data_IF_731397766309
#
_entry.id   IF_731397766309
#
_cell.length_a   1.000
_cell.length_b   1.000
_cell.length_c   1.000
_cell.angle_alpha   90.00
_cell.angle_beta   90.00
_cell.angle_gamma   90.00
#
_symmetry.space_group_name_H-M   'P 1'
#
loop_
_entity.id
_entity.type
_entity.pdbx_description
1 polymer ?
#
# COMPACT_ATOMS: atom_id res chain seq x y z
N UNK A 1 -50.19 -17.41 -16.87
CA UNK A 1 -49.19 -16.85 -17.03
C UNK A 1 -48.85 -15.49 -17.03
N UNK A 2 -48.46 -15.43 -15.66
CA UNK A 2 -47.95 -13.98 -14.84
C UNK A 2 -47.29 -14.37 -13.55
N UNK A 3 -46.48 -14.54 -13.51
CA UNK A 3 -45.26 -14.68 -12.42
C UNK A 3 -44.04 -14.41 -13.26
N UNK A 4 -43.29 -13.47 -13.09
CA UNK A 4 -42.17 -12.68 -13.52
C UNK A 4 -42.10 -11.00 -13.22
N UNK A 5 -42.12 -11.14 -11.90
CA UNK A 5 -42.02 -8.94 -11.92
C UNK A 5 -41.45 -8.33 -10.51
N UNK A 6 -41.44 -9.27 -9.60
CA UNK A 6 -41.02 -9.05 -8.38
C UNK A 6 -39.74 -8.87 -7.78
N UNK A 7 -39.13 -10.01 -8.46
CA UNK A 7 -37.56 -10.40 -8.24
C UNK A 7 -36.81 -9.34 -8.64
N UNK A 8 -36.64 -8.33 -9.12
CA UNK A 8 -36.05 -7.25 -10.02
C UNK A 8 -35.47 -6.14 -8.98
N UNK A 9 -36.32 -5.74 -7.64
CA UNK A 9 -35.98 -4.95 -6.45
C UNK A 9 -35.29 -5.03 -5.46
N UNK A 10 -35.48 -6.52 -5.04
CA UNK A 10 -34.46 -6.98 -3.80
C UNK A 10 -33.16 -7.10 -4.20
N UNK A 11 -32.40 -7.62 -5.57
CA UNK A 11 -31.40 -7.54 -5.91
C UNK A 11 -30.80 -6.24 -5.94
N UNK A 12 -31.54 -5.28 -5.98
CA UNK A 12 -30.95 -3.90 -6.26
C UNK A 12 -30.62 -3.46 -5.14
N UNK A 13 -31.43 -3.79 -3.85
CA UNK A 13 -31.15 -3.47 -2.33
C UNK A 13 -30.27 -3.91 -1.73
N UNK A 14 -29.93 -5.46 -1.71
CA UNK A 14 -28.76 -6.53 -1.81
C UNK A 14 -27.72 -5.84 -2.12
N UNK A 15 -27.25 -5.16 -3.45
CA UNK A 15 -26.28 -4.11 -4.06
C UNK A 15 -25.30 -3.22 -3.54
N UNK A 16 -25.97 -2.96 -2.35
CA UNK A 16 -25.98 -1.64 -1.79
C UNK A 16 -24.92 -2.33 -0.37
N UNK A 17 -24.14 -3.42 -0.55
CA UNK A 17 -23.22 -3.58 0.02
C UNK A 17 -21.95 -3.11 -0.18
N UNK A 18 -21.88 -2.20 0.35
CA UNK A 18 -20.20 -0.71 -0.24
C UNK A 18 -19.85 -1.72 0.10
N UNK A 19 -18.62 -1.87 -0.98
CA UNK A 19 -17.01 -2.49 -0.50
C UNK A 19 -16.97 -2.44 0.87
N UNK A 20 -16.60 -3.39 1.35
CA UNK A 20 -16.30 -3.35 2.78
C UNK A 20 -14.92 -2.86 3.01
N UNK A 21 -14.95 -1.17 3.74
CA UNK A 21 -14.04 -0.37 3.56
C UNK A 21 -13.02 -0.84 5.26
N UNK A 22 -12.07 -1.70 4.58
CA UNK A 22 -11.15 -2.33 5.52
C UNK A 22 -10.26 -0.66 6.37
N UNK A 23 -10.52 -1.04 7.19
CA UNK A 23 -9.89 0.04 8.02
C UNK A 23 -8.39 0.47 7.87
N UNK A 24 -8.00 -0.97 8.03
CA UNK A 24 -6.36 -1.37 7.47
C UNK A 24 -5.70 -0.74 6.29
N UNK A 25 -6.64 -0.54 5.44
CA UNK A 25 -6.23 -0.46 3.90
C UNK A 25 -6.41 1.23 4.19
N UNK A 26 -7.12 1.84 5.03
CA UNK A 26 -7.75 3.33 5.19
C UNK A 26 -6.54 4.07 5.45
N UNK A 27 -6.00 3.33 7.17
CA UNK A 27 -5.25 3.45 7.73
C UNK A 27 -3.25 4.02 6.58
N UNK A 28 -3.51 2.40 5.85
CA UNK A 28 -1.67 1.93 5.26
C UNK A 28 -2.14 3.05 3.78
N UNK A 29 -3.38 3.51 3.52
CA UNK A 29 -3.61 4.90 2.45
C UNK A 29 -3.58 5.99 2.55
N UNK A 30 -3.02 6.68 4.33
CA UNK A 30 -2.73 7.63 4.52
C UNK A 30 -1.14 7.90 3.96
N UNK A 31 -0.66 6.64 3.21
CA UNK A 31 0.73 7.39 2.50
C UNK A 31 0.48 7.34 1.15
N UNK A 32 0.61 8.33 0.64
CA UNK A 32 -0.09 9.08 -1.18
C UNK A 32 1.42 9.44 -1.98
N UNK A 33 1.10 9.56 -2.83
CA UNK A 33 1.98 10.44 -3.99
C UNK A 33 1.79 11.42 -4.12
N UNK A 34 2.27 12.26 -4.19
CA UNK A 34 3.11 13.57 -3.71
C UNK A 34 2.63 14.05 -5.09
N UNK A 35 2.72 13.81 -6.25
CA UNK A 35 2.20 14.54 -7.83
C UNK A 35 3.89 14.35 -8.32
N UNK A 36 4.52 14.96 -7.27
CA UNK A 36 6.24 15.13 -7.85
C UNK A 36 7.11 13.84 -8.07
N UNK A 37 6.79 12.98 -8.08
CA UNK A 37 7.74 11.54 -7.39
C UNK A 37 8.15 11.09 -6.29
N UNK A 38 7.23 11.73 -5.39
CA UNK A 38 7.54 11.63 -4.09
C UNK A 38 6.55 10.74 -3.75
N UNK A 39 6.71 10.85 -1.75
CA UNK A 39 5.72 10.33 -1.22
C UNK A 39 4.74 11.35 -0.33
N UNK A 40 3.73 11.84 -0.23
CA UNK A 40 3.10 12.37 0.79
C UNK A 40 2.45 11.32 2.12
N UNK A 41 2.91 11.81 2.89
CA UNK A 41 2.10 11.78 4.35
C UNK A 41 0.84 11.89 5.14
N UNK A 42 -0.49 11.69 5.20
CA UNK A 42 -1.15 12.48 5.68
C UNK A 42 -1.72 12.22 7.08
N UNK A 43 -0.48 11.20 7.89
CA UNK A 43 -0.05 11.59 9.18
C UNK A 43 1.38 12.32 9.85
N UNK A 44 1.98 12.91 8.82
CA UNK A 44 3.33 14.13 9.52
C UNK A 44 2.81 14.71 10.10
N UNK A 45 1.89 15.13 10.78
CA UNK A 45 2.00 16.33 11.47
C UNK A 45 0.70 15.09 13.02
N UNK A 46 0.79 15.71 14.11
CA UNK A 46 -0.52 15.27 14.77
C UNK A 46 -1.85 15.82 14.85
N UNK A 47 -1.77 17.57 14.21
CA UNK A 47 -2.94 17.90 13.87
C UNK A 47 -3.65 17.00 12.91
N UNK A 48 -2.65 16.73 11.66
CA UNK A 48 -3.60 15.66 10.09
C UNK A 48 -4.09 13.86 10.66
N UNK A 49 -2.90 13.63 12.29
CA UNK A 49 -3.36 12.36 12.58
C UNK A 49 -4.75 12.84 13.36
N UNK A 50 -5.24 13.73 14.05
CA UNK A 50 -6.75 14.16 14.60
C UNK A 50 -7.38 14.37 13.58
N UNK A 51 -7.51 15.35 12.47
CA UNK A 51 -8.46 15.30 11.14
C UNK A 51 -8.39 13.92 10.70
N UNK A 52 -7.43 12.99 10.73
CA UNK A 52 -7.68 11.66 10.20
C UNK A 52 -8.84 10.60 11.13
N UNK A 53 -8.44 10.86 12.43
CA UNK A 53 -9.40 10.24 13.31
C UNK A 53 -10.37 10.77 13.47
N UNK A 54 -10.97 11.85 13.34
CA UNK A 54 -12.16 12.64 13.64
C UNK A 54 -12.67 12.53 11.98
N UNK A 55 -12.48 11.93 10.40
CA UNK A 55 -12.97 11.97 9.48
C UNK A 55 -13.12 10.21 9.73
N UNK A 56 -12.35 9.29 10.21
CA UNK A 56 -12.50 7.73 10.40
C UNK A 56 -13.83 7.73 11.44
N UNK A 57 -14.55 8.81 12.50
CA UNK A 57 -15.53 8.76 13.18
C UNK A 57 -16.74 9.02 12.24
N UNK A 58 -16.65 10.31 11.67
CA UNK A 58 -17.58 10.36 11.16
C UNK A 58 -18.14 9.60 9.73
N UNK A 59 -17.47 8.93 9.21
CA UNK A 59 -17.33 8.05 8.02
C UNK A 59 -18.12 6.51 8.87
N UNK A 60 -18.71 6.88 9.62
CA UNK A 60 -18.90 5.25 10.43
C UNK A 60 -18.22 3.59 10.18
N UNK A 61 -16.78 4.47 10.32
CA UNK A 61 -16.14 3.01 9.96
C UNK A 61 -16.04 2.23 10.87
N UNK A 62 -15.75 2.92 11.86
CA UNK A 62 -15.48 2.41 13.74
C UNK A 62 -16.83 2.48 14.71
N UNK A 63 -17.65 2.07 14.81
CA UNK A 63 -18.53 1.77 15.92
C UNK A 63 -17.42 1.63 16.92
N UNK A 64 -16.35 1.11 17.37
CA UNK A 64 -15.66 1.20 18.29
C UNK A 64 -15.33 2.61 18.87
N UNK A 65 -14.78 3.69 17.44
CA UNK A 65 -14.58 4.77 17.93
C UNK A 65 -15.15 5.82 18.40
N UNK A 66 -16.46 5.36 17.63
CA UNK A 66 -17.89 6.18 18.27
C UNK A 66 -17.82 6.29 19.68
N UNK A 67 -17.85 5.21 20.57
CA UNK A 67 -18.01 5.70 22.06
C UNK A 67 -16.52 5.67 22.51
N UNK A 68 -15.62 5.93 22.04
CA UNK A 68 -14.73 6.54 22.40
C UNK A 68 -15.07 8.09 22.20
N UNK A 69 -15.31 8.74 23.27
CA UNK A 69 -15.57 10.29 23.58
C UNK A 69 -14.00 10.68 23.47
N UNK A 70 -13.68 11.42 22.42
CA UNK A 70 -12.69 11.90 21.83
C UNK A 70 -12.35 13.19 22.63
N UNK A 71 -11.41 13.45 23.99
CA UNK A 71 -10.82 14.11 23.79
C UNK A 71 -9.32 14.02 24.79
N UNK A 72 -9.22 13.03 23.68
CA UNK A 72 -7.34 12.96 23.66
C UNK A 72 -6.55 13.62 23.20
N UNK A 73 -5.84 14.27 23.82
CA UNK A 73 -4.66 15.16 22.85
C UNK A 73 -3.85 14.67 21.99
N UNK A 74 -4.16 14.79 20.69
CA UNK A 74 -3.05 14.11 19.71
C UNK A 74 -1.67 14.81 19.83
N UNK A 75 -0.69 14.58 20.38
CA UNK A 75 0.74 14.69 20.65
C UNK A 75 1.46 14.01 19.63
N UNK A 76 2.87 14.22 19.75
CA UNK A 76 3.84 13.81 18.65
C UNK A 76 3.88 12.12 19.10
N UNK A 77 3.86 11.83 20.66
CA UNK A 77 3.74 10.32 20.96
C UNK A 77 2.31 9.86 20.33
N UNK A 78 1.59 10.34 20.15
CA UNK A 78 0.30 9.49 19.77
C UNK A 78 0.28 9.39 18.63
N UNK A 79 1.18 10.63 17.27
CA UNK A 79 1.14 10.35 15.99
C UNK A 79 2.28 9.22 15.71
N UNK A 80 3.36 9.61 16.58
CA UNK A 80 4.62 7.96 16.62
C UNK A 80 3.86 6.52 17.08
N UNK A 81 2.95 5.93 17.87
CA UNK A 81 2.13 5.06 18.16
C UNK A 81 1.50 5.04 16.86
N UNK A 82 0.54 5.32 16.22
CA UNK A 82 -0.44 5.38 15.30
C UNK A 82 0.45 5.01 13.97
N UNK A 83 1.40 5.90 14.07
CA UNK A 83 2.76 5.63 12.41
C UNK A 83 3.34 4.27 12.30
N UNK A 84 3.55 3.79 13.98
CA UNK A 84 4.39 2.64 14.08
C UNK A 84 3.27 1.30 13.37
N UNK A 85 2.05 1.33 13.93
CA UNK A 85 0.53 0.52 13.91
C UNK A 85 0.86 0.10 12.17
N UNK A 86 0.46 1.74 11.54
CA UNK A 86 0.67 1.66 10.13
C UNK A 86 2.34 1.00 9.23
N UNK A 87 3.01 1.17 10.12
CA UNK A 87 4.24 0.69 9.40
C UNK A 87 4.08 -0.42 9.25
N UNK A 88 3.89 -1.13 10.84
CA UNK A 88 3.72 -2.58 10.68
C UNK A 88 2.47 -3.18 9.40
N UNK A 89 1.42 -2.60 9.25
CA UNK A 89 0.40 -3.23 8.68
C UNK A 89 0.91 -3.13 7.25
N UNK A 90 1.31 -1.65 7.18
CA UNK A 90 1.92 -1.65 5.82
C UNK A 90 2.81 -3.09 5.19
N UNK A 91 3.90 -3.41 6.13
CA UNK A 91 5.02 -4.37 6.01
C UNK A 91 4.30 -6.17 5.94
N UNK A 92 2.90 -6.35 6.47
CA UNK A 92 2.11 -7.33 6.19
C UNK A 92 1.58 -7.26 4.99
N UNK A 93 1.22 -6.33 4.53
CA UNK A 93 0.54 -6.03 3.11
C UNK A 93 1.39 -6.06 2.06
N UNK A 94 2.37 -5.99 2.12
CA UNK A 94 3.82 -6.27 1.59
C UNK A 94 3.96 -7.54 1.41
N UNK A 95 3.85 -8.29 2.75
CA UNK A 95 3.83 -9.56 3.11
C UNK A 95 3.03 -10.56 1.98
N UNK A 96 1.86 -10.23 2.13
CA UNK A 96 0.46 -10.61 1.57
C UNK A 96 0.08 -10.70 -0.18
N UNK A 97 0.93 -9.41 -0.85
CA UNK A 97 1.20 -9.87 -2.06
C UNK A 97 2.20 -10.56 -2.86
N UNK A 98 3.32 -11.00 -2.15
CA UNK A 98 3.87 -11.65 -2.12
C UNK A 98 3.80 -13.11 -3.35
N UNK A 99 4.16 -13.39 -4.22
CA UNK A 99 5.64 -13.03 -4.57
C UNK A 99 5.38 -11.82 -5.38
N UNK A 100 4.71 -10.71 -5.87
CA UNK A 100 3.64 -9.66 -6.90
C UNK A 100 5.23 -9.08 -5.94
N UNK A 101 4.77 -7.79 -6.52
CA UNK A 101 6.12 -6.29 -6.02
C UNK A 101 5.11 -5.65 -5.20
N UNK A 102 5.83 -5.33 -3.89
CA UNK A 102 5.06 -4.67 -2.85
C UNK A 102 4.84 -3.26 -3.67
N UNK A 103 4.10 -2.19 -2.91
CA UNK A 103 4.50 -1.01 -2.75
C UNK A 103 5.76 -0.26 -3.10
N UNK A 104 5.92 0.88 -4.32
CA UNK A 104 6.62 1.50 -4.09
C UNK A 104 7.50 2.68 -2.75
N UNK A 105 6.58 2.72 -2.18
CA UNK A 105 7.04 3.36 -0.87
C UNK A 105 7.66 2.13 -0.10
N UNK A 106 7.39 1.39 -0.01
CA UNK A 106 8.00 0.14 1.18
C UNK A 106 9.34 -0.83 0.65
N UNK A 107 9.71 -0.40 -0.43
CA UNK A 107 10.93 -0.87 -0.57
C UNK A 107 11.86 -0.52 -0.18
N UNK A 108 12.81 -1.20 0.76
CA UNK A 108 13.61 -1.04 1.55
C UNK A 108 13.66 -0.65 2.98
N UNK A 109 12.45 0.15 3.12
CA UNK A 109 11.96 0.78 4.36
C UNK A 109 11.36 -0.02 5.37
N UNK A 110 10.52 -0.81 5.29
CA UNK A 110 9.80 -1.75 5.86
C UNK A 110 10.60 -2.52 7.14
N UNK A 111 9.77 -2.94 8.19
CA UNK A 111 10.55 -3.79 9.18
C UNK A 111 10.23 -5.03 8.66
N UNK A 112 11.54 -6.08 9.12
CA UNK A 112 10.91 -7.87 8.57
C UNK A 112 8.98 -7.83 8.84
N UNK A 113 8.52 -8.48 8.24
CA UNK A 113 7.32 -9.26 8.13
C UNK A 113 6.83 -10.14 10.00
N UNK A 114 8.51 -10.89 10.32
CA UNK A 114 8.16 -11.04 11.27
C UNK A 114 8.36 -10.48 12.47
N UNK A 115 8.81 -9.06 12.69
CA UNK A 115 8.81 -8.22 13.79
C UNK A 115 7.59 -7.17 13.33
N UNK A 116 7.04 -6.84 12.44
CA UNK A 116 5.62 -6.28 11.89
C UNK A 116 4.92 -7.02 12.51
N UNK A 117 4.93 -8.48 12.67
CA UNK A 117 3.75 -9.23 13.16
C UNK A 117 3.67 -9.56 14.54
N UNK A 118 4.80 -9.48 15.21
CA UNK A 118 4.91 -9.21 16.85
C UNK A 118 4.88 -8.18 17.02
N UNK A 119 5.00 -7.10 16.20
CA UNK A 119 4.29 -5.47 16.92
C UNK A 119 2.95 -5.38 16.80
N UNK A 120 2.22 -5.86 15.56
CA UNK A 120 0.91 -5.73 15.60
C UNK A 120 0.11 -6.27 16.97
N UNK A 121 0.68 -8.02 17.10
CA UNK A 121 0.30 -8.95 18.06
C UNK A 121 -0.04 -8.23 19.39
N UNK A 122 1.52 -7.19 19.81
CA UNK A 122 1.53 -7.03 21.02
C UNK A 122 0.69 -5.65 21.24
N UNK A 123 0.54 -4.93 20.05
CA UNK A 123 -0.42 -3.49 20.40
C UNK A 123 -1.86 -4.26 20.47
N UNK A 124 -2.31 -4.68 19.48
CA UNK A 124 -3.30 -5.56 19.59
C UNK A 124 -3.87 -6.39 20.71
N UNK A 125 -2.64 -6.31 21.57
CA UNK A 125 -3.16 -7.24 22.95
C UNK A 125 -2.81 -6.05 24.62
N UNK A 126 -2.52 -5.08 24.12
CA UNK A 126 -2.31 -4.03 24.95
C UNK A 126 -3.89 -3.91 25.78
N UNK A 127 -4.90 -3.80 24.96
CA UNK A 127 -6.55 -3.48 25.76
C UNK A 127 -6.77 -5.11 25.81
N UNK A 128 -7.14 -5.03 26.62
CA UNK A 128 -8.03 -6.30 27.19
C UNK A 128 -9.61 -6.18 26.45
N UNK A 129 -10.09 -6.85 25.06
CA UNK A 129 -11.10 -7.31 24.45
C UNK A 129 -12.16 -8.62 24.58
N UNK A 130 -13.56 -8.60 25.38
CA UNK A 130 -14.21 -9.60 24.93
C UNK A 130 -14.95 -9.79 23.82
N UNK A 131 -15.22 -10.56 23.01
CA UNK A 131 -15.93 -10.88 21.91
C UNK A 131 -17.33 -10.52 22.48
N UNK A 132 -18.43 -9.83 21.84
CA UNK A 132 -19.74 -9.60 22.23
C UNK A 132 -21.04 -9.36 21.43
N UNK A 133 -21.98 -9.83 21.48
CA UNK A 133 -23.31 -9.73 20.24
C UNK A 133 -23.84 -8.62 21.13
N UNK A 134 -23.84 -7.95 20.07
CA UNK A 134 -24.61 -6.79 20.12
C UNK A 134 -25.77 -6.47 18.74
N UNK A 135 -27.19 -6.35 19.81
CA UNK A 135 -28.25 -6.64 18.88
C UNK A 135 -28.89 -5.52 19.27
N UNK A 136 -29.30 -4.64 17.75
CA UNK A 136 -29.67 -3.31 17.95
C UNK A 136 -31.44 -3.52 18.85
N UNK A 137 -31.88 -2.88 18.97
CA UNK A 137 -33.20 -2.92 19.78
C UNK A 137 -34.31 -2.09 18.32
N UNK A 138 -33.77 -1.46 17.57
CA UNK A 138 -34.25 -1.06 16.35
C UNK A 138 -34.83 -1.98 15.30
N UNK A 139 -36.39 -2.15 15.09
CA UNK A 139 -36.29 -3.34 14.03
C UNK A 139 -35.82 -3.28 12.79
N UNK A 140 -35.78 -4.07 12.26
CA UNK A 140 -35.22 -4.22 10.92
C UNK A 140 -33.58 -4.43 11.04
N UNK A 141 -32.80 -4.10 11.97
CA UNK A 141 -31.59 -4.10 12.15
C UNK A 141 -30.91 -6.00 12.63
N UNK A 142 -30.04 -6.32 11.59
CA UNK A 142 -29.37 -7.58 11.82
C UNK A 142 -28.35 -7.64 13.88
N UNK A 143 -28.11 -8.47 14.07
CA UNK A 143 -27.11 -8.50 15.21
C UNK A 143 -25.90 -8.56 14.43
N UNK A 144 -24.78 -7.89 15.27
CA UNK A 144 -23.10 -7.81 14.54
C UNK A 144 -22.37 -8.34 16.31
N UNK A 145 -21.11 -8.72 15.81
CA UNK A 145 -20.18 -8.96 16.57
C UNK A 145 -19.73 -7.63 16.70
N UNK A 146 -18.87 -7.45 18.07
CA UNK A 146 -18.00 -6.26 19.09
C UNK A 146 -17.09 -6.55 19.65
N UNK A 147 -15.79 -5.90 19.69
CA UNK A 147 -15.04 -6.06 20.75
C UNK A 147 -15.83 -5.44 22.00
N UNK A 148 -15.49 -5.62 23.00
CA UNK A 148 -16.18 -4.94 24.01
C UNK A 148 -14.69 -4.94 24.84
N UNK A 149 -14.68 -3.49 25.10
CA UNK A 149 -12.88 -3.39 25.82
C UNK A 149 -13.46 -3.23 27.16
N UNK A 150 -12.29 -3.49 28.05
CA UNK A 150 -12.42 -2.92 29.71
C UNK A 150 -12.50 -1.14 29.61
N UNK A 151 -13.57 -0.96 30.94
CA UNK A 151 -13.96 0.53 30.71
C UNK A 151 -12.70 1.38 31.25
N UNK A 152 -11.79 0.94 31.56
CA UNK A 152 -10.61 2.03 32.00
C UNK A 152 -9.12 1.13 31.37
N UNK A 153 -8.94 2.25 30.24
CA UNK A 153 -8.33 1.86 29.42
C UNK A 153 -7.72 2.96 28.59
N UNK A 154 -6.62 3.43 28.62
CA UNK A 154 -5.42 4.57 27.97
C UNK A 154 -5.88 5.07 26.38
N UNK A 155 -7.00 6.15 26.06
CA UNK A 155 -7.09 5.97 24.60
C UNK A 155 -6.24 5.58 23.65
N UNK A 156 -5.13 6.15 23.52
CA UNK A 156 -4.25 5.92 22.46
C UNK A 156 -4.08 4.37 22.49
N UNK A 157 -3.99 3.42 23.24
CA UNK A 157 -3.52 2.49 23.48
C UNK A 157 -5.03 1.35 23.14
N UNK A 158 -6.16 2.04 23.38
CA UNK A 158 -7.47 2.09 23.01
C UNK A 158 -7.35 2.29 21.33
N UNK A 159 -6.95 3.19 20.71
CA UNK A 159 -7.33 3.60 19.26
C UNK A 159 -6.50 2.48 18.36
N UNK A 160 -5.08 2.39 19.20
CA UNK A 160 -3.87 1.37 18.53
C UNK A 160 -3.71 0.03 18.55
N UNK A 161 -4.71 -0.26 19.60
CA UNK A 161 -5.72 -1.89 19.49
C UNK A 161 -6.41 -2.20 18.86
N UNK A 162 -7.61 -1.23 18.74
CA UNK A 162 -8.40 -1.25 17.49
C UNK A 162 -7.73 -1.26 16.19
N UNK A 163 -7.47 -0.44 15.91
CA UNK A 163 -6.41 -0.66 14.33
C UNK A 163 -5.42 -1.67 14.31
N UNK A 164 -4.70 -1.87 15.43
CA UNK A 164 -4.06 -3.66 15.49
C UNK A 164 -5.06 -4.53 14.65
N UNK A 165 -6.20 -4.77 15.76
CA UNK A 165 -7.22 -5.74 15.57
C UNK A 165 -8.08 -5.84 14.48
N UNK A 166 -8.08 -4.63 13.98
CA UNK A 166 -8.73 -4.30 12.80
C UNK A 166 -7.96 -4.52 11.46
N UNK A 167 -6.75 -4.44 11.44
CA UNK A 167 -5.34 -5.18 10.29
C UNK A 167 -5.06 -6.63 10.46
N UNK A 168 -5.38 -7.08 11.42
CA UNK A 168 -5.32 -8.87 11.70
C UNK A 168 -6.46 -8.80 11.51
N UNK A 169 -7.85 -8.84 11.83
CA UNK A 169 -9.18 -9.52 10.93
C UNK A 169 -9.11 -9.35 9.60
N UNK A 170 -8.58 -8.07 8.87
CA UNK A 170 -8.43 -8.04 7.08
C UNK A 170 -7.33 -9.37 6.40
N UNK A 171 -6.51 -8.90 7.48
CA UNK A 171 -5.36 -9.89 6.88
C UNK A 171 -5.58 -11.69 6.90
N UNK A 172 -6.71 -12.07 8.22
CA UNK A 172 -6.99 -13.16 7.93
C UNK A 172 -8.10 -13.72 7.11
N UNK A 173 -9.16 -12.46 6.69
CA UNK A 173 -10.05 -12.52 5.80
C UNK A 173 -10.06 -12.93 4.75
N UNK A 174 -11.04 -13.39 3.41
CA UNK A 174 -10.85 -13.77 2.08
C UNK A 174 -10.68 -12.79 1.33
N UNK A 175 -11.00 -11.21 1.66
CA UNK A 175 -10.76 -9.94 1.45
C UNK A 175 -8.94 -10.35 0.92
N UNK A 176 -8.58 -10.30 1.76
CA UNK A 176 -6.80 -10.24 1.32
C UNK A 176 -6.32 -11.26 0.59
N UNK A 177 -6.83 -11.91 -0.03
CA UNK A 177 -6.56 -12.59 -1.81
C UNK A 177 -7.02 -12.13 -2.50
N UNK A 178 -7.72 -10.54 -2.75
CA UNK A 178 -7.73 -9.69 -3.59
C UNK A 178 -6.75 -8.39 -3.52
N UNK A 179 -5.98 -8.46 -2.56
CA UNK A 179 -4.92 -7.54 -2.13
C UNK A 179 -3.74 -7.48 -3.24
N UNK A 180 -3.78 -6.20 -3.54
CA UNK A 180 -2.97 -5.97 -4.68
C UNK A 180 -2.13 -4.48 -4.44
N UNK A 181 -0.77 -4.70 -4.80
CA UNK A 181 -0.10 -2.87 -4.64
C UNK A 181 -0.27 -2.21 -6.37
N UNK A 182 -0.68 -1.37 -6.22
CA UNK A 182 -1.20 -0.62 -7.59
C UNK A 182 0.47 -0.54 -8.66
N UNK A 183 0.24 -1.04 -9.53
CA UNK A 183 1.86 -1.07 -10.64
C UNK A 183 1.74 0.04 -11.24
N UNK A 184 0.73 1.13 -11.49
CA UNK A 184 0.80 2.57 -11.75
C UNK A 184 2.17 3.52 -11.27
N UNK A 185 2.64 3.85 -12.47
CA UNK A 185 3.93 5.10 -12.35
C UNK A 185 3.44 5.75 -10.98
N UNK A 186 4.30 6.37 -10.07
CA UNK A 186 3.95 6.73 -9.13
C UNK A 186 3.12 5.95 -7.82
N UNK A 187 2.84 5.56 -8.47
CA UNK A 187 1.43 4.95 -7.59
C UNK A 187 2.04 4.07 -6.04
N UNK A 188 1.96 4.54 -4.64
CA UNK A 188 2.00 3.61 -3.69
C UNK A 188 0.92 3.25 -3.01
N UNK A 189 -0.31 2.83 -3.48
CA UNK A 189 -1.57 2.30 -2.83
C UNK A 189 -2.01 0.94 -2.61
N UNK A 190 -1.89 0.51 -1.53
CA UNK A 190 -2.63 -1.47 -1.52
C UNK A 190 -4.14 -1.05 -1.98
N UNK A 191 -4.97 -1.85 -2.53
CA UNK A 191 -6.01 -2.05 -3.03
C UNK A 191 -6.55 -3.46 -2.88
N UNK A 192 -8.08 -3.56 -2.68
CA UNK A 192 -8.48 -4.40 -3.11
C UNK A 192 -8.82 -4.80 -4.72
N UNK A 193 -8.65 -5.81 -5.61
CA UNK A 193 -9.23 -6.17 -6.76
C UNK A 193 -11.00 -6.39 -6.78
N UNK A 194 -11.74 -5.46 -7.70
CA UNK A 194 -12.80 -6.26 -8.16
C UNK A 194 -13.11 -7.36 -9.10
N UNK A 195 -12.00 -7.60 -9.84
CA UNK A 195 -11.63 -8.65 -10.80
C UNK A 195 -10.35 -8.81 -10.85
N UNK A 196 -9.96 -10.67 -11.15
CA UNK A 196 -8.71 -10.40 -11.32
C UNK A 196 -7.81 -10.00 -12.37
N UNK A 197 -8.19 -9.28 -13.22
CA UNK A 197 -7.59 -8.59 -14.02
C UNK A 197 -7.01 -7.29 -13.52
N UNK A 198 -7.37 -6.72 -12.67
CA UNK A 198 -7.56 -5.33 -12.45
C UNK A 198 -6.04 -5.10 -11.43
N UNK A 199 -5.21 -4.00 -12.53
CA UNK A 199 -3.35 -4.15 -12.18
C UNK A 199 -3.79 -2.64 -11.54
N UNK A 200 -4.53 -1.52 -11.65
CA UNK A 200 -4.46 -0.14 -11.27
C UNK A 200 -5.70 -0.18 -10.28
N UNK A 201 -5.66 0.86 -9.34
CA UNK A 201 -6.16 0.62 -8.18
C UNK A 201 -7.47 1.89 -8.31
N UNK A 202 -7.51 2.90 -9.85
CA UNK A 202 -8.10 3.71 -9.55
C UNK A 202 -8.60 3.79 -11.83
N UNK A 203 -8.71 4.51 -12.19
CA UNK A 203 -9.09 4.94 -13.57
C UNK A 203 -7.64 5.82 -13.83
N UNK A 204 -7.57 6.68 -13.14
CA UNK A 204 -6.74 7.39 -13.39
C UNK A 204 -5.25 7.26 -13.31
N UNK A 205 -5.15 5.94 -12.45
CA UNK A 205 -3.95 5.21 -11.93
C UNK A 205 -3.34 4.24 -13.64
N UNK A 206 -4.50 3.92 -14.34
CA UNK A 206 -4.44 3.00 -15.96
C UNK A 206 -4.45 4.15 -17.07
N UNK A 207 -4.81 5.66 -16.79
CA UNK A 207 -4.46 6.33 -17.76
C UNK A 207 -2.99 7.26 -17.56
N UNK A 208 -2.62 7.14 -16.43
CA UNK A 208 -1.07 7.26 -15.89
C UNK A 208 -0.27 6.28 -16.45
N UNK A 209 -0.61 5.27 -16.22
CA UNK A 209 0.43 3.85 -16.90
C UNK A 209 0.22 3.89 -18.98
N UNK A 210 -0.86 4.44 -19.16
CA UNK A 210 -1.01 4.46 -20.69
C UNK A 210 -0.13 5.26 -21.13
N UNK A 211 -0.04 6.84 -20.32
CA UNK A 211 0.45 7.80 -20.79
C UNK A 211 2.00 7.74 -20.57
N UNK A 212 2.26 6.84 -19.95
CA UNK A 212 4.22 6.49 -19.31
C UNK A 212 4.41 5.80 -20.28
N UNK A 213 3.73 4.64 -20.65
CA UNK A 213 4.64 4.20 -21.87
C UNK A 213 4.52 4.39 -23.14
N UNK A 214 3.14 5.42 -23.67
CA UNK A 214 3.40 6.20 -24.77
C UNK A 214 5.27 6.83 -24.87
N UNK A 215 4.79 7.87 -23.28
CA UNK A 215 6.54 8.36 -23.31
C UNK A 215 7.76 8.06 -23.46
N UNK A 216 7.36 6.68 -23.00
CA UNK A 216 8.72 5.58 -22.87
C UNK A 216 9.26 5.08 -24.18
N UNK A 217 8.15 4.78 -25.30
CA UNK A 217 8.24 4.22 -26.62
C UNK A 217 8.75 5.34 -27.20
N UNK A 218 8.38 6.76 -27.12
CA UNK A 218 8.68 7.80 -28.28
C UNK A 218 10.43 8.19 -27.55
N UNK A 219 10.83 8.13 -26.28
CA UNK A 219 11.77 8.31 -25.50
C UNK A 219 12.47 7.25 -26.26
N UNK A 220 12.59 5.52 -26.82
CA UNK A 220 13.07 4.96 -26.78
C UNK A 220 13.59 4.88 -28.15
N UNK A 221 12.57 5.11 -29.26
CA UNK A 221 12.73 5.36 -30.86
C UNK A 221 13.72 6.65 -31.05
N UNK A 222 13.34 7.19 -30.57
CA UNK A 222 14.52 9.02 -30.58
C UNK A 222 15.87 8.76 -29.90
N UNK A 223 15.61 7.49 -28.78
CA UNK A 223 17.14 6.90 -29.01
C UNK A 223 17.70 6.19 -29.55
N UNK A 224 16.98 5.17 -30.38
CA UNK A 224 17.53 4.36 -31.21
C UNK A 224 17.98 5.26 -32.60
N UNK A 225 17.32 5.99 -32.87
CA UNK A 225 17.43 7.24 -33.96
C UNK A 225 18.94 7.73 -33.81
N UNK A 226 19.24 8.29 -32.84
CA UNK A 226 20.81 8.74 -32.05
C UNK A 226 21.30 7.61 -32.21
N UNK A 227 21.49 6.46 -32.09
CA UNK A 227 21.88 5.63 -32.04
C UNK A 227 22.31 4.95 -33.65
N UNK A 228 21.80 4.93 -34.43
CA UNK A 228 21.87 4.88 -35.42
C UNK A 228 22.55 5.52 -36.40
N UNK A 229 21.96 7.07 -35.96
CA UNK A 229 22.92 8.35 -36.83
C UNK A 229 24.09 8.38 -36.51
N UNK A 230 24.98 7.68 -35.22
CA UNK A 230 26.28 8.01 -34.84
C UNK A 230 26.95 6.69 -35.53
N UNK A 231 26.51 5.60 -35.72
CA UNK A 231 27.28 4.69 -36.78
C UNK A 231 27.00 4.99 -38.16
N UNK A 232 26.32 5.82 -38.81
CA UNK A 232 26.24 6.16 -40.15
C UNK A 232 27.68 7.34 -40.93
N UNK A 233 28.73 7.78 -39.48
CA UNK A 233 29.40 8.81 -39.90
C UNK A 233 31.14 8.39 -39.41
N UNK A 234 30.93 7.03 -39.91
CA UNK A 234 32.66 6.57 -39.96
C UNK A 234 33.02 5.34 -40.96
N UNK A 235 32.80 6.05 -42.32
CA UNK A 235 33.42 5.40 -43.43
C UNK A 235 33.00 6.21 -44.83
N UNK A 236 34.18 7.43 -44.15
CA UNK A 236 34.47 7.94 -46.06
C UNK A 236 35.52 8.55 -45.65
N UNK A 237 36.93 8.20 -44.88
CA UNK A 237 38.22 8.86 -45.37
C UNK A 237 39.39 7.33 -45.08
N UNK A 238 39.30 7.20 -46.80
CA UNK A 238 40.51 6.93 -47.44
C UNK A 238 41.82 5.92 -46.46
N UNK A 239 41.81 4.68 -47.29
CA UNK A 239 43.49 4.22 -46.87
C UNK A 239 44.40 5.05 -47.79
N UNK A 240 45.37 4.97 -46.98
CA UNK A 240 46.83 4.93 -47.81
C UNK A 240 47.80 4.65 -46.72
N UNK A 241 48.73 3.17 -46.77
CA UNK A 241 49.64 3.08 -46.19
C UNK A 241 51.32 3.78 -45.85
N UNK A 242 51.60 2.78 -44.85
CA UNK A 242 53.20 2.66 -44.88
C UNK A 242 53.58 1.91 -43.67
N UNK A 243 54.72 0.57 -44.00
CA UNK A 243 55.97 -0.23 -43.68
C UNK A 243 56.28 0.31 -42.25
N UNK A 244 56.50 -0.46 -41.29
CA UNK A 244 57.78 0.29 -40.61
C UNK A 244 58.13 -1.02 -39.83
N UNK A 245 59.12 -1.68 -39.79
CA UNK A 245 59.31 -2.76 -38.74
C UNK A 245 59.95 -2.79 -37.41
N UNK A 246 60.04 -3.75 -36.58
CA UNK A 246 60.66 -3.77 -35.52
C UNK A 246 60.82 -4.02 -34.15
N UNK A 247 61.12 -4.81 -33.48
CA UNK A 247 61.70 -5.12 -32.26
C UNK A 247 61.76 -5.05 -30.92
N UNK A 248 61.54 -6.91 -30.58
CA UNK A 248 62.33 -6.99 -28.94
C UNK A 248 61.68 -7.09 -27.98
N UNK A 249 61.33 -7.75 -27.33
CA UNK A 249 61.68 -9.02 -26.48
C UNK A 249 61.81 -8.38 -25.15
N UNK A 250 61.09 -9.67 -23.56
CA UNK A 250 61.37 -8.89 -22.57
C UNK A 250 60.23 -9.66 -21.87
N UNK A 251 59.48 -10.92 -21.42
CA UNK A 251 59.69 -11.57 -19.95
C UNK A 251 58.61 -11.10 -19.12
N UNK A 252 57.88 -12.17 -18.75
CA UNK A 252 57.45 -12.33 -17.71
C UNK A 252 58.10 -11.88 -16.10
N UNK A 253 56.97 -11.70 -15.25
CA UNK A 253 57.12 -12.49 -13.81
C UNK A 253 56.13 -12.70 -13.30
N UNK A 254 55.19 -13.54 -12.61
CA UNK A 254 54.00 -14.04 -11.82
C UNK A 254 54.60 -13.56 -10.51
N UNK A 255 53.21 -12.82 -9.39
CA UNK A 255 52.89 -12.72 -8.07
C UNK A 255 51.70 -12.55 -7.60
N UNK A 256 50.69 -13.18 -7.38
CA UNK A 256 50.75 -14.61 -6.12
C UNK A 256 50.55 -13.76 -4.94
N UNK A 257 49.40 -13.70 -4.05
CA UNK A 257 48.98 -13.69 -2.57
C UNK A 257 49.26 -12.74 -1.76
N UNK A 258 47.88 -12.44 -1.61
CA UNK A 258 46.89 -12.21 -0.13
C UNK A 258 47.75 -11.39 1.09
N UNK A 259 46.82 -10.85 2.33
CA UNK A 259 45.96 -11.54 2.69
C UNK A 259 44.62 -10.94 2.95
#
# INVERSE_FOLDING_TARGET
MMESSENSSSDAAEQEVGMHRWLALELAGTIRHDGNGGVADELSTPAQLSAWIQAQQAEHTLPELRHADTPFAVDEYARNAVVSVRTAVRALLARAVAPAAPSRADADRLPKAADALDHLNLVAARVPATLSLHWPTDPGHAPTTRFTEAATTDPLDRLTSILAREAMLFLADEDSRRLAACSAPRCVRYFLKEHGRQEYCKPSCSNRARVARHYQRRQEAATSELETGSAGEVDAAGSVGAMGAAGSAGQSVAEQGKP
#
